data_IF_144592686011
#
_entry.id   IF_144592686011
#
_cell.length_a   1.000
_cell.length_b   1.000
_cell.length_c   1.000
_cell.angle_alpha   90.00
_cell.angle_beta   90.00
_cell.angle_gamma   90.00
#
_symmetry.space_group_name_H-M   'P 1'
#
loop_
_entity.id
_entity.type
_entity.pdbx_description
1 polymer ?
#
# COMPACT_ATOMS: atom_id res chain seq x y z
N UNK A 1 24.82 27.66 -9.27
CA UNK A 1 24.74 25.94 -9.35
C UNK A 1 24.59 25.09 -8.65
N UNK A 2 23.81 24.49 -8.34
CA UNK A 2 23.11 23.48 -7.46
C UNK A 2 24.37 22.60 -7.28
N UNK A 3 25.26 22.34 -6.20
CA UNK A 3 26.31 20.64 -6.58
C UNK A 3 25.36 19.65 -6.93
N UNK A 4 25.95 19.14 -7.71
CA UNK A 4 25.70 17.49 -7.98
C UNK A 4 26.15 17.07 -6.66
N UNK A 5 24.91 15.95 -5.80
CA UNK A 5 25.67 15.27 -4.90
C UNK A 5 25.78 14.04 -5.66
N UNK A 6 27.24 13.65 -4.99
CA UNK A 6 28.15 12.46 -5.70
C UNK A 6 27.46 11.12 -5.66
N UNK A 7 26.68 10.17 -6.48
CA UNK A 7 26.49 9.20 -6.34
C UNK A 7 27.46 8.27 -5.66
N UNK A 8 27.68 8.29 -4.44
CA UNK A 8 28.39 7.74 -3.97
C UNK A 8 28.46 6.06 -4.49
N UNK A 9 29.63 5.65 -4.90
CA UNK A 9 29.75 3.85 -5.58
C UNK A 9 29.64 3.20 -4.08
N UNK A 10 28.52 2.41 -3.75
CA UNK A 10 28.22 1.66 -3.39
C UNK A 10 28.63 0.01 -3.48
N UNK A 11 29.82 -0.20 -3.56
CA UNK A 11 30.43 -1.59 -3.46
C UNK A 11 29.59 -2.17 -3.59
N UNK A 12 29.17 -3.58 -4.50
CA UNK A 12 28.02 -4.45 -5.01
C UNK A 12 27.93 -5.20 -3.35
N UNK A 13 27.33 -5.00 -2.47
CA UNK A 13 26.83 -6.00 -1.17
C UNK A 13 25.62 -7.12 -1.68
N UNK A 14 26.38 -7.91 -2.05
CA UNK A 14 25.45 -9.48 -2.19
C UNK A 14 24.31 -9.20 -1.43
N UNK A 15 22.82 -9.09 -1.88
CA UNK A 15 22.09 -8.86 -1.05
C UNK A 15 22.05 -9.88 0.36
N UNK A 16 21.65 -9.48 1.44
CA UNK A 16 21.97 -9.49 2.21
C UNK A 16 20.97 -9.39 3.79
N UNK A 17 19.74 -9.80 3.32
CA UNK A 17 18.36 -9.61 3.85
C UNK A 17 18.46 -10.77 5.09
N UNK A 18 18.11 -10.82 5.70
CA UNK A 18 17.71 -12.57 6.35
C UNK A 18 16.12 -12.48 6.41
N UNK A 19 16.06 -13.22 5.44
CA UNK A 19 14.69 -14.22 4.96
C UNK A 19 13.32 -14.63 6.40
N UNK A 20 12.41 -14.17 6.01
CA UNK A 20 11.37 -14.52 6.77
C UNK A 20 11.48 -15.72 6.60
N UNK A 21 10.75 -16.85 8.04
CA UNK A 21 11.09 -18.31 7.89
C UNK A 21 9.12 -18.49 7.50
N UNK A 22 8.82 -18.98 7.08
CA UNK A 22 7.48 -19.90 6.37
C UNK A 22 7.65 -20.97 7.12
N UNK A 23 6.94 -21.11 8.53
CA UNK A 23 6.43 -21.89 8.96
C UNK A 23 5.04 -22.87 8.49
N UNK A 24 5.11 -24.22 7.91
CA UNK A 24 4.40 -24.61 6.75
C UNK A 24 3.07 -24.47 7.31
N UNK A 25 1.95 -23.79 6.06
CA UNK A 25 1.30 -23.94 5.93
C UNK A 25 1.19 -24.75 4.41
N UNK A 26 -0.38 -25.24 3.90
CA UNK A 26 -0.33 -25.58 2.87
C UNK A 26 -0.05 -24.81 1.77
N UNK A 27 1.06 -25.24 0.91
CA UNK A 27 0.85 -24.42 -0.64
C UNK A 27 -0.65 -24.97 -1.61
N UNK A 28 -1.57 -24.19 -0.99
CA UNK A 28 -2.63 -24.47 -2.04
C UNK A 28 -1.87 -24.03 -3.31
N UNK A 29 -2.39 -25.23 -4.33
CA UNK A 29 -2.28 -26.17 -5.60
C UNK A 29 -2.78 -24.43 -6.58
N UNK A 30 -2.41 -23.23 -6.42
CA UNK A 30 -2.73 -22.22 -7.25
C UNK A 30 -2.76 -22.53 -8.89
N UNK A 31 -3.93 -23.87 -9.22
CA UNK A 31 -4.33 -23.99 -10.80
C UNK A 31 -4.95 -23.01 -10.99
N UNK A 32 -5.10 -21.83 -11.67
CA UNK A 32 -5.61 -21.28 -12.43
C UNK A 32 -5.76 -19.82 -12.99
N UNK A 33 -4.67 -19.10 -11.97
CA UNK A 33 -4.83 -17.23 -11.97
C UNK A 33 -3.85 -16.79 -12.87
N UNK A 34 -3.46 -15.75 -14.05
CA UNK A 34 -2.29 -15.91 -14.75
C UNK A 34 -1.29 -14.73 -13.86
N UNK A 35 -0.24 -15.17 -13.73
CA UNK A 35 0.45 -14.30 -12.79
C UNK A 35 0.02 -13.16 -13.09
N UNK A 36 0.06 -12.23 -12.44
CA UNK A 36 0.19 -10.58 -12.88
C UNK A 36 1.64 -10.59 -13.29
N UNK A 37 2.00 -9.70 -14.06
CA UNK A 37 3.00 -8.98 -14.58
C UNK A 37 2.80 -7.51 -14.50
N UNK A 38 4.01 -6.79 -15.14
CA UNK A 38 4.49 -5.59 -14.72
C UNK A 38 4.42 -5.23 -16.65
N UNK A 39 3.55 -4.36 -16.81
CA UNK A 39 3.31 -4.07 -18.49
C UNK A 39 4.66 -3.86 -19.61
N UNK A 40 5.87 -3.52 -18.58
CA UNK A 40 6.79 -3.12 -19.24
C UNK A 40 7.62 -4.52 -19.79
N UNK A 41 7.49 -5.68 -19.05
CA UNK A 41 7.77 -7.11 -19.29
C UNK A 41 7.37 -7.24 -20.51
N UNK A 42 5.95 -7.16 -20.79
CA UNK A 42 5.44 -7.29 -22.35
C UNK A 42 5.94 -7.21 -23.32
N UNK A 43 7.22 -6.14 -23.25
CA UNK A 43 7.71 -5.75 -24.68
C UNK A 43 9.09 -6.69 -24.97
N UNK A 44 9.53 -7.35 -23.40
CA UNK A 44 10.69 -8.01 -23.23
C UNK A 44 11.88 -7.43 -23.01
N UNK A 45 11.44 -6.68 -22.59
CA UNK A 45 12.35 -5.80 -22.03
C UNK A 45 13.29 -6.03 -20.19
N UNK A 46 14.20 -6.30 -20.39
CA UNK A 46 15.03 -6.30 -18.82
C UNK A 46 15.86 -5.62 -18.28
N UNK A 47 16.02 -5.29 -17.66
CA UNK A 47 17.25 -4.56 -16.74
C UNK A 47 19.04 -5.10 -16.68
N UNK A 48 19.55 -4.75 -17.34
CA UNK A 48 20.89 -4.94 -17.40
C UNK A 48 21.70 -5.02 -15.72
N UNK A 49 22.67 -6.11 -16.24
CA UNK A 49 23.23 -6.73 -14.43
C UNK A 49 23.60 -5.52 -13.45
N UNK A 50 23.45 -6.05 -12.18
CA UNK A 50 23.62 -5.04 -11.88
C UNK A 50 22.96 -3.23 -11.66
N UNK A 51 21.89 -3.14 -12.24
CA UNK A 51 20.90 -2.21 -12.19
C UNK A 51 19.44 -2.65 -11.88
N UNK A 52 18.76 -1.61 -11.80
CA UNK A 52 17.56 -1.41 -11.34
C UNK A 52 16.22 -0.81 -12.06
N UNK A 53 15.03 -1.20 -12.63
CA UNK A 53 13.94 -0.44 -13.36
C UNK A 53 13.72 0.30 -12.76
N UNK A 54 13.57 1.93 -13.21
CA UNK A 54 13.04 3.41 -12.35
C UNK A 54 11.99 3.41 -13.40
N UNK A 55 11.09 4.12 -12.79
CA UNK A 55 10.17 5.04 -13.56
C UNK A 55 10.41 6.44 -14.37
N UNK A 56 10.75 6.29 -15.15
CA UNK A 56 10.95 7.80 -15.67
C UNK A 56 9.95 8.86 -15.44
N UNK A 57 10.54 9.82 -14.49
CA UNK A 57 9.67 11.28 -14.32
C UNK A 57 9.31 12.00 -15.42
N UNK A 58 8.08 12.67 -15.55
CA UNK A 58 8.14 13.19 -17.06
C UNK A 58 8.23 15.11 -16.34
N UNK A 59 8.28 15.98 -17.04
CA UNK A 59 8.03 17.30 -17.04
C UNK A 59 5.79 17.68 -16.43
N UNK A 60 5.59 17.00 -16.95
CA UNK A 60 3.83 16.94 -16.52
C UNK A 60 4.17 16.62 -15.26
N UNK A 61 4.70 15.32 -15.10
CA UNK A 61 4.70 14.62 -13.42
C UNK A 61 4.90 15.67 -12.25
N UNK A 62 6.32 16.72 -12.86
CA UNK A 62 6.73 17.23 -11.71
C UNK A 62 5.90 18.79 -11.99
N UNK A 63 5.06 19.37 -12.71
CA UNK A 63 3.96 20.33 -12.74
C UNK A 63 2.45 19.71 -12.12
N UNK A 64 2.52 18.86 -11.82
CA UNK A 64 0.93 18.40 -11.00
C UNK A 64 1.54 18.50 -9.77
N UNK A 65 2.36 18.11 -9.17
CA UNK A 65 3.16 18.56 -7.84
C UNK A 65 3.44 19.73 -7.45
N UNK A 66 3.58 20.56 -8.69
CA UNK A 66 3.90 22.23 -8.19
C UNK A 66 4.98 22.38 -8.31
N UNK A 67 6.08 21.68 -7.43
CA UNK A 67 7.67 22.13 -7.60
C UNK A 67 8.21 21.00 -7.12
N UNK A 68 9.41 20.96 -7.98
CA UNK A 68 10.54 19.79 -7.56
C UNK A 68 10.74 19.50 -5.88
N UNK A 69 10.58 20.23 -5.19
CA UNK A 69 11.09 20.24 -3.78
C UNK A 69 9.31 19.04 -3.19
N UNK A 70 8.28 19.37 -3.87
CA UNK A 70 6.91 19.05 -3.33
C UNK A 70 6.58 17.49 -4.07
N UNK A 71 7.47 16.91 -5.59
CA UNK A 71 7.31 16.11 -5.87
C UNK A 71 7.46 14.61 -5.43
N UNK A 72 6.51 13.83 -4.99
CA UNK A 72 6.80 12.51 -4.21
C UNK A 72 7.04 12.71 -2.65
N UNK A 73 6.49 14.14 -2.23
CA UNK A 73 5.68 13.84 -1.01
C UNK A 73 3.95 13.86 -0.91
N UNK A 74 3.49 13.53 0.06
CA UNK A 74 2.06 13.63 0.18
C UNK A 74 1.96 15.01 0.68
N UNK A 75 0.53 15.65 -0.31
CA UNK A 75 0.53 17.04 -0.13
C UNK A 75 -0.36 16.99 1.27
N UNK A 76 0.23 17.75 2.44
CA UNK A 76 -1.22 18.51 3.64
C UNK A 76 -2.05 19.49 2.79
N UNK A 77 -2.70 19.01 2.45
CA UNK A 77 -3.97 20.01 1.77
C UNK A 77 -5.27 20.21 3.01
N UNK A 78 -5.66 20.88 3.58
CA UNK A 78 -6.60 21.58 4.29
C UNK A 78 -8.33 21.26 3.31
N UNK A 79 -8.52 19.96 3.33
CA UNK A 79 -9.60 20.00 3.23
C UNK A 79 -10.79 20.57 4.71
N UNK A 80 -12.30 20.58 4.15
CA UNK A 80 -13.22 20.92 5.20
C UNK A 80 -13.42 20.29 6.00
N UNK A 81 -12.73 20.51 7.38
CA UNK A 81 -13.52 19.44 8.93
C UNK A 81 -14.48 18.94 8.61
N UNK A 82 -14.71 17.42 8.56
CA UNK A 82 -15.73 16.56 8.53
C UNK A 82 -16.26 16.25 10.36
N UNK A 83 -17.38 16.04 10.12
CA UNK A 83 -17.84 16.08 11.80
C UNK A 83 -17.89 14.56 12.13
N UNK A 84 -16.75 14.46 13.41
CA UNK A 84 -16.40 13.34 13.77
C UNK A 84 -17.45 12.30 14.10
N UNK A 85 -17.66 11.15 13.74
CA UNK A 85 -18.61 10.50 15.10
C UNK A 85 -17.47 9.92 16.26
N UNK A 86 -18.19 9.91 17.18
CA UNK A 86 -17.39 10.14 18.26
C UNK A 86 -17.01 8.29 19.02
N UNK A 87 -16.83 7.35 18.16
CA UNK A 87 -16.94 5.91 18.32
C UNK A 87 -15.56 5.40 17.72
N UNK A 88 -15.12 5.95 16.58
CA UNK A 88 -13.73 5.43 15.82
C UNK A 88 -12.76 5.04 17.01
N UNK A 89 -11.71 4.13 16.58
CA UNK A 89 -10.62 3.84 17.27
C UNK A 89 -9.86 5.53 16.47
N UNK A 90 -8.87 6.31 17.53
CA UNK A 90 -8.07 7.32 17.58
C UNK A 90 -7.34 6.81 16.13
N UNK A 91 -7.50 6.96 14.85
CA UNK A 91 -6.72 6.72 13.29
C UNK A 91 -7.94 7.03 12.30
N UNK A 92 -8.49 8.26 12.24
CA UNK A 92 -8.55 9.15 11.04
C UNK A 92 -8.88 10.83 11.20
N UNK A 93 -7.55 10.94 10.89
CA UNK A 93 -7.77 12.92 11.03
C UNK A 93 -8.93 13.06 10.16
N UNK A 94 -9.81 13.68 9.74
CA UNK A 94 -11.06 14.34 8.95
C UNK A 94 -10.29 15.34 8.12
N UNK A 95 -9.05 14.71 7.45
CA UNK A 95 -8.41 15.10 6.18
C UNK A 95 -8.98 15.20 4.88
N UNK A 96 -10.35 14.68 4.81
CA UNK A 96 -10.71 14.68 3.59
C UNK A 96 -10.21 13.15 2.53
N UNK A 97 -10.28 12.50 3.94
CA UNK A 97 -9.91 10.65 3.23
C UNK A 97 -10.98 9.91 3.99
N UNK A 98 -11.46 8.75 3.47
CA UNK A 98 -11.88 7.67 3.45
C UNK A 98 -11.49 6.19 3.47
N UNK A 99 -12.16 5.56 4.44
CA UNK A 99 -11.23 4.46 4.58
C UNK A 99 -12.46 3.12 4.39
N UNK A 100 -11.82 1.91 4.31
CA UNK A 100 -11.99 0.44 4.50
C UNK A 100 -11.37 -0.28 5.14
N UNK A 101 -11.11 -0.52 6.23
CA UNK A 101 -9.74 -0.92 6.91
C UNK A 101 -9.88 -2.08 8.09
N UNK A 102 -8.98 -3.17 7.86
CA UNK A 102 -8.74 -4.41 8.68
C UNK A 102 -7.50 -3.90 9.31
N UNK A 103 -7.45 -4.25 10.94
CA UNK A 103 -6.36 -3.82 11.58
C UNK A 103 -6.23 -4.55 12.69
N UNK A 104 -4.66 -5.22 13.20
CA UNK A 104 -5.09 -5.92 14.30
C UNK A 104 -4.71 -4.99 15.60
N UNK A 105 -5.45 -5.59 16.82
CA UNK A 105 -5.52 -5.60 17.86
C UNK A 105 -3.96 -5.40 19.13
N UNK A 106 -3.71 -4.75 19.82
CA UNK A 106 -2.48 -3.70 20.25
C UNK A 106 -1.84 -4.82 21.19
N UNK A 107 -2.08 -6.11 20.66
CA UNK A 107 -1.61 -7.15 22.09
C UNK A 107 -0.47 -7.99 21.18
N UNK A 108 0.46 -7.37 20.38
CA UNK A 108 2.07 -8.63 19.58
C UNK A 108 2.96 -7.30 19.02
N UNK A 109 4.21 -8.33 19.50
CA UNK A 109 5.02 -7.42 19.05
C UNK A 109 5.17 -7.86 17.24
N UNK A 110 4.92 -6.80 16.60
CA UNK A 110 4.79 -6.97 14.86
C UNK A 110 5.89 -6.69 14.56
N UNK A 111 6.65 -8.00 13.74
CA UNK A 111 7.90 -7.14 13.11
C UNK A 111 7.57 -7.31 11.53
N UNK A 112 6.74 -7.62 11.14
CA UNK A 112 6.10 -7.32 9.72
C UNK A 112 4.73 -7.79 9.34
N UNK A 113 4.14 -7.84 8.27
CA UNK A 113 2.80 -7.96 7.64
C UNK A 113 3.05 -8.86 6.15
N UNK A 114 1.95 -9.80 6.30
CA UNK A 114 2.15 -10.30 4.56
C UNK A 114 0.55 -10.47 4.40
N UNK A 115 -0.03 -10.29 2.91
CA UNK A 115 -1.16 -10.41 2.58
C UNK A 115 -0.99 -10.31 0.86
N UNK A 116 -2.47 -11.03 0.28
CA UNK A 116 -2.59 -11.06 -0.77
C UNK A 116 -4.03 -9.93 -1.26
N UNK A 117 -3.78 -9.36 -2.30
CA UNK A 117 -4.79 -8.16 -2.45
C UNK A 117 -4.87 -8.13 -4.06
N UNK A 118 -6.45 -8.11 -4.56
CA UNK A 118 -6.59 -8.10 -5.79
C UNK A 118 -6.67 -6.99 -6.00
N UNK A 119 -6.08 -6.58 -7.60
CA UNK A 119 -6.02 -5.36 -7.95
C UNK A 119 -7.22 -5.21 -9.32
N UNK A 120 -7.58 -3.80 -9.25
CA UNK A 120 -8.58 -3.39 -9.58
C UNK A 120 -7.84 -2.04 -10.30
N UNK A 121 -9.30 -1.32 -11.62
CA UNK A 121 -8.64 -0.12 -11.75
C UNK A 121 -10.04 0.84 -11.40
N UNK A 122 -10.37 1.13 -9.96
CA UNK A 122 -11.37 1.76 -9.48
C UNK A 122 -11.10 3.43 -10.58
N UNK A 123 -12.40 3.97 -10.60
CA UNK A 123 -12.92 5.21 -11.63
C UNK A 123 -12.43 6.11 -10.36
N UNK A 124 -11.62 7.26 -11.01
CA UNK A 124 -11.33 8.83 -9.98
C UNK A 124 -12.15 9.88 -10.70
N UNK A 125 -12.83 10.60 -9.76
CA UNK A 125 -13.40 11.29 -10.43
C UNK A 125 -12.83 12.83 -10.56
N UNK A 126 -12.27 13.01 -9.38
CA UNK A 126 -11.30 14.41 -9.52
C UNK A 126 -9.66 14.10 -9.80
N UNK A 127 -9.09 14.64 -10.72
CA UNK A 127 -7.26 14.24 -10.98
C UNK A 127 -6.40 14.28 -9.68
N UNK A 128 -7.02 14.91 -8.65
CA UNK A 128 -5.98 15.34 -7.72
C UNK A 128 -6.42 14.18 -6.35
N UNK A 129 -7.73 13.36 -6.72
CA UNK A 129 -7.95 11.88 -5.98
C UNK A 129 -6.80 11.11 -6.11
N UNK A 130 -7.30 9.98 -5.06
CA UNK A 130 -6.47 8.76 -5.76
C UNK A 130 -7.45 7.43 -4.81
N UNK A 131 -7.46 6.30 -5.37
CA UNK A 131 -8.13 5.15 -4.91
C UNK A 131 -6.63 4.39 -4.44
N UNK A 132 -6.20 3.64 -3.08
CA UNK A 132 -5.28 2.79 -3.19
C UNK A 132 -6.10 1.53 -2.38
N UNK A 133 -4.95 -0.02 -2.46
CA UNK A 133 -5.19 -0.91 -1.43
C UNK A 133 -3.76 -1.34 -1.33
N UNK A 134 -3.81 -1.14 0.20
CA UNK A 134 -2.30 -1.45 0.84
C UNK A 134 -1.61 -1.82 2.03
N UNK A 135 -1.15 -2.25 2.73
CA UNK A 135 -0.46 -2.63 4.00
C UNK A 135 -0.20 -1.41 4.37
N UNK A 136 -0.44 -0.97 5.87
CA UNK A 136 0.66 -0.08 6.39
C UNK A 136 1.09 -1.06 7.67
N UNK A 137 2.21 -0.33 8.06
CA UNK A 137 2.95 -1.20 9.10
C UNK A 137 3.43 0.32 10.29
N UNK A 138 2.91 0.28 10.90
CA UNK A 138 2.47 1.34 11.83
C UNK A 138 3.37 1.71 13.48
N UNK A 139 4.21 2.33 13.97
CA UNK A 139 4.49 2.59 15.18
C UNK A 139 4.46 4.09 15.47
N UNK A 140 4.27 4.03 17.13
CA UNK A 140 4.17 5.38 17.43
C UNK A 140 2.76 6.08 17.43
N UNK A 141 2.29 7.43 17.92
CA UNK A 141 1.25 8.20 17.76
C UNK A 141 0.22 8.72 16.62
N UNK A 142 -0.96 8.23 16.38
CA UNK A 142 -1.56 9.35 15.36
C UNK A 142 -2.19 10.70 16.09
N UNK A 143 -1.92 10.61 17.01
CA UNK A 143 -2.17 12.32 17.63
C UNK A 143 -1.06 12.59 17.73
N UNK A 144 0.45 12.85 17.59
CA UNK A 144 1.12 13.39 18.26
C UNK A 144 1.50 13.81 16.09
N UNK A 145 3.04 13.71 16.19
CA UNK A 145 3.85 14.10 15.17
C UNK A 145 5.19 13.11 14.76
N UNK A 146 4.86 11.85 15.67
CA UNK A 146 6.02 10.88 15.26
C UNK A 146 5.50 9.68 15.16
N UNK A 147 4.25 9.22 14.60
CA UNK A 147 3.65 8.05 13.69
C UNK A 147 5.05 7.81 12.50
N UNK A 148 4.68 6.70 12.41
CA UNK A 148 6.08 6.10 11.47
C UNK A 148 4.81 5.34 10.65
N UNK A 149 5.35 5.19 9.12
CA UNK A 149 4.44 4.17 8.55
C UNK A 149 5.66 3.85 7.74
N UNK A 150 4.93 2.43 6.89
CA UNK A 150 5.56 1.73 6.06
C UNK A 150 4.53 1.61 5.28
N UNK A 151 4.40 1.75 4.00
CA UNK A 151 2.93 1.34 2.92
C UNK A 151 3.57 1.02 1.76
N UNK A 152 3.18 -0.48 1.92
CA UNK A 152 3.14 -0.89 0.26
C UNK A 152 1.78 -1.60 -0.02
N UNK A 153 1.46 -1.53 -1.51
CA UNK A 153 0.11 -1.56 -2.28
C UNK A 153 0.32 -1.21 -3.67
N UNK A 154 -1.02 -1.74 -3.92
CA UNK A 154 -1.43 -1.04 -5.44
C UNK A 154 -1.98 0.53 -5.43
N UNK A 155 -1.79 1.27 -6.41
CA UNK A 155 -2.72 2.73 -6.28
C UNK A 155 -3.21 3.17 -7.96
N UNK A 156 -4.04 3.70 -7.58
CA UNK A 156 -4.52 4.95 -8.54
C UNK A 156 -4.58 6.23 -8.42
N UNK A 157 -3.60 6.91 -8.71
CA UNK A 157 -2.95 8.32 -8.77
C UNK A 157 -3.00 8.86 -9.80
N UNK A 158 -4.04 9.41 -10.55
CA UNK A 158 -3.70 10.50 -11.81
C UNK A 158 -2.38 11.43 -11.21
N UNK A 159 -2.77 12.15 -9.90
CA UNK A 159 -1.70 13.79 -9.75
C UNK A 159 -0.52 12.61 -9.79
N UNK A 160 -0.04 11.41 -9.30
CA UNK A 160 1.08 10.82 -9.26
C UNK A 160 1.44 10.44 -10.55
N UNK A 161 0.62 10.13 -11.49
CA UNK A 161 0.98 9.00 -12.46
C UNK A 161 0.36 9.60 -13.73
N UNK A 162 -0.01 10.59 -13.63
CA UNK A 162 -0.75 10.94 -14.86
C UNK A 162 -1.79 9.79 -15.69
N UNK A 163 -1.98 8.61 -15.17
CA UNK A 163 -2.87 7.78 -15.50
C UNK A 163 -3.77 7.39 -14.70
N UNK A 164 -4.71 6.55 -14.86
CA UNK A 164 -5.29 5.75 -14.48
C UNK A 164 -5.74 4.57 -13.84
N UNK A 165 -4.12 4.16 -14.46
CA UNK A 165 -3.74 2.58 -14.69
C UNK A 165 -3.43 1.93 -12.48
N UNK A 166 -3.89 1.13 -12.38
CA UNK A 166 -3.25 0.40 -11.37
C UNK A 166 -1.81 0.57 -10.74
N UNK A 167 -1.31 0.74 -10.16
CA UNK A 167 0.27 0.89 -9.72
C UNK A 167 0.74 0.24 -8.38
N UNK A 168 1.90 -0.39 -8.59
CA UNK A 168 2.34 -1.22 -7.46
C UNK A 168 3.59 0.27 -6.77
N UNK A 169 2.85 0.44 -5.43
CA UNK A 169 3.26 1.74 -4.79
C UNK A 169 3.96 1.53 -3.72
N UNK A 170 4.92 2.39 -3.33
CA UNK A 170 5.45 2.35 -1.36
C UNK A 170 5.48 4.02 -1.18
N UNK A 171 4.91 3.75 0.20
CA UNK A 171 5.42 4.98 0.57
C UNK A 171 5.89 5.24 2.22
N UNK A 172 6.43 6.05 3.10
CA UNK A 172 6.70 6.06 3.60
C UNK A 172 7.15 7.31 4.59
N UNK A 173 6.52 7.51 6.17
CA UNK A 173 6.88 8.45 7.33
C UNK A 173 7.54 8.30 8.45
N UNK A 174 8.20 9.16 8.80
CA UNK A 174 8.60 9.02 10.47
C UNK A 174 8.16 9.96 10.77
N UNK A 175 7.05 11.26 10.85
CA UNK A 175 6.28 11.91 11.31
C UNK A 175 5.00 12.44 10.96
N UNK A 176 4.35 11.13 10.84
CA UNK A 176 2.81 11.59 10.61
C UNK A 176 2.85 12.25 9.34
N UNK A 177 3.32 12.00 8.12
CA UNK A 177 3.27 12.84 7.15
C UNK A 177 3.30 14.20 7.02
N UNK A 178 3.96 15.16 8.30
CA UNK A 178 4.06 16.48 8.05
C UNK A 178 5.09 17.07 7.10
N UNK A 179 6.48 16.35 7.42
CA UNK A 179 7.77 17.03 6.79
C UNK A 179 8.57 15.90 6.27
N UNK A 180 8.30 14.63 6.84
CA UNK A 180 9.30 13.56 6.06
C UNK A 180 8.06 12.87 4.97
N UNK A 181 8.87 11.94 4.01
CA UNK A 181 8.63 10.37 3.29
C UNK A 181 8.33 10.91 2.02
N UNK A 182 8.00 9.78 1.38
CA UNK A 182 8.18 9.39 -0.43
C UNK A 182 7.71 8.60 -1.05
N UNK A 183 6.88 9.12 -1.99
CA UNK A 183 6.36 7.28 -2.82
C UNK A 183 7.54 7.51 -3.71
N UNK A 184 7.51 6.26 -3.51
CA UNK A 184 7.99 5.00 -4.38
C UNK A 184 9.93 5.90 -4.55
N UNK A 185 10.18 5.75 -5.91
CA UNK A 185 11.78 6.49 -5.50
C UNK A 185 12.02 8.00 -6.44
N UNK A 186 10.88 8.46 -5.37
CA UNK A 186 11.13 10.10 -6.39
C UNK A 186 12.02 11.24 -5.19
N UNK A 187 12.30 10.14 -4.14
CA UNK A 187 13.29 11.13 -3.12
C UNK A 187 13.61 9.63 -2.34
N UNK A 188 14.76 10.14 -1.40
CA UNK A 188 15.77 9.47 -0.84
C UNK A 188 14.94 8.50 0.16
N UNK A 189 15.12 7.61 0.54
CA UNK A 189 14.30 6.23 1.51
C UNK A 189 14.45 4.82 1.13
N UNK A 190 13.26 4.43 0.13
CA UNK A 190 13.15 2.92 -0.31
C UNK A 190 14.92 2.73 -0.92
N UNK A 191 15.25 1.38 -1.07
CA UNK A 191 16.48 1.34 -2.02
C UNK A 191 15.62 0.06 -2.78
N UNK A 192 15.72 0.55 -3.70
CA UNK A 192 15.35 -0.82 -4.64
C UNK A 192 16.45 -1.73 -5.00
N UNK A 193 17.02 -2.80 -4.98
CA UNK A 193 17.86 -4.20 -5.24
C UNK A 193 17.39 -4.77 -6.51
N UNK A 194 16.18 -4.84 -6.90
CA UNK A 194 15.86 -5.80 -7.65
C UNK A 194 15.52 -5.62 -8.86
N UNK A 195 15.88 -6.05 -10.33
CA UNK A 195 16.17 -5.84 -11.51
C UNK A 195 14.80 -6.29 -12.44
N UNK A 196 13.83 -6.78 -11.98
CA UNK A 196 12.59 -7.36 -12.71
C UNK A 196 11.58 -7.04 -11.56
N UNK A 197 11.17 -6.38 -10.51
CA UNK A 197 10.00 -5.65 -10.19
C UNK A 197 10.45 -3.78 -10.20
N UNK A 198 9.24 -3.13 -10.80
CA UNK A 198 9.68 -1.99 -11.27
C UNK A 198 8.50 -1.11 -9.84
N UNK A 199 8.49 -0.35 -8.86
CA UNK A 199 8.61 0.41 -8.06
C UNK A 199 7.65 1.68 -8.73
N UNK A 200 6.35 1.80 -9.10
CA UNK A 200 5.87 2.87 -9.70
C UNK A 200 5.17 2.34 -11.17
N UNK A 201 5.77 0.93 -11.43
CA UNK A 201 5.14 0.34 -12.63
C UNK A 201 3.88 -0.11 -12.64
N UNK A 202 2.84 -0.05 -14.20
CA UNK A 202 1.64 -0.23 -13.84
C UNK A 202 1.39 -1.92 -13.94
N UNK A 203 0.07 -2.44 -12.81
CA UNK A 203 -0.22 -3.53 -13.17
C UNK A 203 -0.58 -4.11 -13.95
N UNK A 204 -0.81 -5.39 -14.73
CA UNK A 204 -1.79 -6.46 -15.80
C UNK A 204 -1.50 -7.76 -15.15
N UNK A 205 -2.43 -8.83 -15.63
CA UNK A 205 -4.23 -7.96 -15.62
C UNK A 205 -4.31 -7.82 -14.64
N UNK A 206 -5.89 -6.80 -14.36
CA UNK A 206 -6.26 -6.34 -13.75
C UNK A 206 -7.75 -7.66 -13.51
N UNK A 207 -8.60 -7.27 -12.25
CA UNK A 207 -9.31 -8.30 -11.91
C UNK A 207 -10.85 -7.49 -12.44
N UNK A 208 -11.67 -8.67 -12.90
CA UNK A 208 -12.90 -7.56 -13.63
C UNK A 208 -14.21 -8.68 -12.95
N UNK A 209 -15.67 -7.66 -12.84
CA UNK A 209 -16.88 -8.18 -12.05
C UNK A 209 -17.07 -9.40 -12.78
N UNK A 210 -17.79 -10.59 -12.28
CA UNK A 210 -18.19 -11.65 -12.36
C UNK A 210 -16.39 -12.53 -13.44
N UNK A 211 -15.72 -12.32 -13.32
CA UNK A 211 -14.67 -12.48 -14.30
C UNK A 211 -13.26 -12.76 -13.98
N UNK A 212 -11.99 -12.95 -14.55
CA UNK A 212 -10.94 -13.59 -14.02
C UNK A 212 -10.60 -12.60 -12.72
N UNK A 213 -10.12 -12.91 -11.58
CA UNK A 213 -9.76 -12.19 -10.77
C UNK A 213 -7.75 -12.55 -10.26
N UNK A 214 -7.22 -11.32 -10.30
CA UNK A 214 -6.08 -11.16 -10.05
C UNK A 214 -5.14 -10.57 -9.30
N UNK A 215 -4.30 -11.01 -8.50
CA UNK A 215 -3.90 -10.35 -7.17
C UNK A 215 -2.28 -10.65 -6.94
N UNK A 216 -1.57 -9.41 -6.45
CA UNK A 216 -0.27 -9.62 -5.75
C UNK A 216 -0.54 -9.83 -4.59
N UNK A 217 0.78 -10.84 -4.02
CA UNK A 217 1.12 -10.58 -2.17
C UNK A 217 2.04 -9.74 -2.25
N UNK A 218 2.05 -9.03 -1.30
CA UNK A 218 3.23 -8.22 -0.79
C UNK A 218 3.92 -8.55 0.67
N UNK A 219 5.06 -8.65 1.05
CA UNK A 219 5.38 -9.29 2.51
C UNK A 219 6.21 -8.29 2.93
N UNK A 220 6.00 -7.04 3.88
CA UNK A 220 7.04 -6.05 4.54
C UNK A 220 7.23 -6.61 5.68
N UNK A 221 8.76 -6.92 6.00
CA UNK A 221 9.41 -7.48 7.32
C UNK A 221 10.68 -6.36 7.93
N UNK A 222 10.61 -6.89 9.05
CA UNK A 222 11.86 -6.24 9.87
C UNK A 222 13.03 -7.42 9.75
N UNK A 223 14.38 -6.66 9.64
CA UNK A 223 15.46 -7.84 9.13
C UNK A 223 16.31 -7.95 11.03
N UNK A 224 16.15 -9.22 11.23
CA UNK A 224 16.52 -9.13 12.68
C UNK A 224 17.79 -8.96 12.80
N UNK A 225 18.80 -8.93 11.70
CA UNK A 225 19.63 -8.19 11.60
C UNK A 225 20.57 -7.18 11.72
N UNK A 226 20.09 -6.63 10.70
CA UNK A 226 20.03 -5.45 10.06
C UNK A 226 19.58 -4.36 10.46
N UNK A 227 18.39 -4.56 11.35
CA UNK A 227 17.26 -3.90 11.04
C UNK A 227 16.45 -2.83 10.22
N UNK A 228 16.65 -3.25 8.63
CA UNK A 228 16.10 -2.67 7.82
C UNK A 228 15.08 -2.94 7.72
N UNK A 229 13.65 -2.57 6.82
CA UNK A 229 12.78 -3.24 6.57
C UNK A 229 12.79 -3.65 5.13
N UNK A 230 12.15 -4.73 5.12
CA UNK A 230 12.21 -5.28 3.19
C UNK A 230 11.13 -5.71 2.69
N UNK A 231 10.84 -5.25 1.51
CA UNK A 231 9.41 -5.35 0.73
C UNK A 231 10.14 -6.83 -0.15
N UNK A 232 9.13 -7.82 0.04
CA UNK A 232 8.58 -8.59 -0.79
C UNK A 232 7.48 -8.51 -1.87
N UNK A 233 7.71 -9.50 -3.04
CA UNK A 233 6.22 -9.34 -4.34
C UNK A 233 6.43 -10.49 -4.26
N UNK A 234 5.42 -10.80 -4.80
CA UNK A 234 4.77 -12.41 -4.64
C UNK A 234 5.13 -13.23 -3.75
N UNK A 235 5.60 -14.55 -4.70
CA UNK A 235 5.97 -15.69 -3.35
C UNK A 235 7.45 -15.59 -3.06
N UNK A 236 8.69 -14.49 -3.80
CA UNK A 236 9.72 -14.76 -2.99
C UNK A 236 10.53 -13.78 -3.90
N UNK A 237 10.00 -12.87 -4.27
CA UNK A 237 10.77 -11.74 -5.01
C UNK A 237 11.33 -10.63 -3.73
N UNK A 238 12.34 -10.88 -3.67
CA UNK A 238 13.05 -9.26 -2.80
C UNK A 238 13.30 -8.53 -3.64
N UNK A 239 12.13 -7.03 -3.10
CA UNK A 239 12.18 -5.94 -4.03
C UNK A 239 13.31 -4.74 -3.78
N UNK A 240 13.41 -4.76 -2.31
CA UNK A 240 14.27 -3.31 -1.85
C UNK A 240 14.15 -3.36 -0.76
N UNK A 241 14.37 -2.68 0.82
CA UNK A 241 14.33 -2.43 1.76
C UNK A 241 14.11 -0.77 2.34
N UNK A 242 13.60 -0.30 2.79
CA UNK A 242 13.79 0.58 3.59
C UNK A 242 14.96 0.51 4.96
N UNK A 243 16.39 1.84 4.86
CA UNK A 243 16.58 1.46 5.91
C UNK A 243 16.19 1.86 7.40
N UNK A 244 16.78 1.11 8.34
CA UNK A 244 16.50 1.31 10.08
C UNK A 244 16.41 2.99 10.52
N UNK A 245 17.48 3.34 9.82
CA UNK A 245 17.81 5.16 10.07
C UNK A 245 16.19 5.88 9.77
N UNK A 246 15.31 5.66 8.68
CA UNK A 246 14.28 6.72 8.62
C UNK A 246 13.91 6.49 9.60
N UNK A 247 13.91 5.54 10.87
CA UNK A 247 12.68 5.59 11.43
C UNK A 247 12.76 5.46 12.94
N UNK A 248 11.99 6.13 13.98
CA UNK A 248 12.01 6.32 15.11
C UNK A 248 11.50 5.18 16.51
N UNK A 249 10.71 4.56 15.71
CA UNK A 249 9.82 3.86 16.22
C UNK A 249 10.20 2.73 15.78
N UNK A 250 9.30 2.29 14.54
CA UNK A 250 10.19 1.31 13.38
C UNK A 250 11.47 0.94 13.55
N UNK A 251 11.97 1.62 14.11
CA UNK A 251 13.67 0.99 14.61
C UNK A 251 13.61 -0.11 15.78
N UNK A 252 13.02 -0.09 16.23
CA UNK A 252 12.24 -1.04 17.46
C UNK A 252 11.17 -2.44 16.25
N UNK A 253 10.27 -1.55 16.30
CA UNK A 253 9.46 -2.37 15.94
C UNK A 253 7.89 -1.92 15.16
N UNK A 254 6.84 -3.00 14.89
CA UNK A 254 5.72 -2.08 14.55
C UNK A 254 4.61 -2.41 15.77
N UNK A 255 3.45 -1.17 16.14
CA UNK A 255 2.58 -2.07 17.16
C UNK A 255 0.82 -2.00 16.46
N UNK A 256 1.05 -1.84 15.19
CA UNK A 256 -0.24 -2.11 14.29
C UNK A 256 0.20 -2.14 12.98
N UNK A 257 -0.83 -3.33 12.33
CA UNK A 257 -0.36 -3.54 10.96
C UNK A 257 -2.45 -3.09 10.53
N UNK A 258 -2.37 -2.22 9.45
CA UNK A 258 -3.62 -1.94 9.04
C UNK A 258 -3.36 -2.92 7.22
N UNK A 259 -4.53 -3.36 6.95
CA UNK A 259 -4.86 -3.61 5.59
C UNK A 259 -6.22 -2.83 4.98
N UNK A 260 -6.01 -2.62 3.40
CA UNK A 260 -7.24 -2.54 3.10
C UNK A 260 -7.13 -0.87 2.01
N UNK A 261 -8.60 -0.26 1.92
CA UNK A 261 -8.90 0.55 0.82
C UNK A 261 -8.59 2.00 1.45
N UNK A 262 -8.07 3.06 0.59
CA UNK A 262 -8.17 4.75 1.29
C UNK A 262 -8.61 5.77 -0.03
N UNK A 263 -9.01 6.51 0.18
CA UNK A 263 -9.70 7.35 -0.82
C UNK A 263 -9.99 9.01 -0.75
N UNK A 264 -9.37 9.58 -1.82
CA UNK A 264 -9.28 10.79 -1.51
C UNK A 264 -10.71 11.47 -1.76
N UNK A 265 -11.33 11.97 -0.64
CA UNK A 265 -12.66 13.15 -0.93
C UNK A 265 -12.50 14.55 -0.82
N UNK A 266 -12.57 14.94 -1.84
CA UNK A 266 -11.90 16.47 -2.16
C UNK A 266 -13.07 16.87 -1.92
N UNK A 267 -14.28 16.81 -2.11
CA UNK A 267 -15.84 17.68 -2.54
C UNK A 267 -15.84 18.58 -3.08
N UNK A 268 -14.68 18.69 -5.02
CA UNK A 268 -14.80 19.15 -5.32
C UNK A 268 -16.11 20.03 -5.83
N UNK A 269 -17.42 19.41 -6.27
CA UNK A 269 -18.75 20.26 -6.62
C UNK A 269 -19.30 20.31 -4.58
N UNK A 270 -18.91 19.99 -3.67
CA UNK A 270 -19.54 20.19 -2.56
C UNK A 270 -20.59 18.75 -1.90
N UNK A 271 -20.26 18.08 -2.64
CA UNK A 271 -20.69 17.07 -2.36
C UNK A 271 -19.75 15.83 -2.27
N UNK A 272 -19.92 14.70 -1.92
CA UNK A 272 -19.21 13.34 -1.79
C UNK A 272 -18.77 13.34 -2.84
N UNK A 273 -17.35 12.74 -2.83
CA UNK A 273 -16.48 12.29 -3.92
C UNK A 273 -17.31 10.73 -4.83
N UNK A 274 -17.14 10.59 -6.03
CA UNK A 274 -18.15 9.40 -6.91
C UNK A 274 -16.61 9.29 -7.36
N UNK A 275 -15.47 9.05 -6.43
CA UNK A 275 -14.42 8.42 -6.54
C UNK A 275 -14.60 6.62 -6.37
N UNK A 276 -14.28 5.26 -6.70
CA UNK A 276 -14.29 4.28 -6.24
C UNK A 276 -13.54 3.81 -5.34
N UNK A 277 -13.68 3.26 -4.63
CA UNK A 277 -12.99 2.10 -3.50
C UNK A 277 -12.87 0.76 -3.59
N UNK A 278 -11.24 0.31 -4.47
CA UNK A 278 -11.04 -0.76 -5.01
C UNK A 278 -11.46 -1.61 -6.13
N UNK A 279 -13.25 -2.46 -6.06
CA UNK A 279 -13.79 -2.49 -7.13
C UNK A 279 -15.00 -1.33 -7.48
N UNK A 280 -15.21 -0.70 -6.49
CA UNK A 280 -16.24 0.31 -6.74
C UNK A 280 -17.27 -0.52 -6.41
N UNK A 281 -17.45 -1.69 -5.68
CA UNK A 281 -18.29 -2.41 -4.99
C UNK A 281 -18.33 -2.73 -3.22
N UNK A 282 -19.45 -2.72 -2.85
CA UNK A 282 -20.19 -2.92 -1.83
C UNK A 282 -19.20 -4.32 -1.26
N UNK A 283 -18.74 -4.91 -0.37
CA UNK A 283 -17.98 -6.19 0.57
C UNK A 283 -18.78 -7.32 0.74
N UNK A 284 -20.06 -6.68 0.66
CA UNK A 284 -21.11 -7.76 0.65
C UNK A 284 -21.74 -8.80 -1.09
N UNK A 285 -20.78 -8.25 -2.05
CA UNK A 285 -20.92 -8.62 -3.34
C UNK A 285 -20.01 -9.60 -3.14
N UNK A 286 -18.92 -10.20 -2.74
CA UNK A 286 -18.11 -10.91 -2.37
C UNK A 286 -17.48 -11.23 -3.77
N UNK A 287 -16.43 -12.58 -3.48
CA UNK A 287 -15.73 -12.92 -4.64
C UNK A 287 -16.17 -12.50 -5.89
N UNK A 288 -15.28 -12.34 -6.82
CA UNK A 288 -15.01 -11.90 -8.16
C UNK A 288 -16.09 -10.35 -8.61
N UNK A 289 -16.36 -10.07 -7.32
CA UNK A 289 -17.16 -8.60 -7.38
C UNK A 289 -16.56 -7.33 -6.40
N UNK A 290 -16.44 -7.79 -5.71
CA UNK A 290 -15.83 -7.04 -4.53
C UNK A 290 -14.36 -7.30 -4.19
N UNK A 291 -13.84 -6.26 -3.92
CA UNK A 291 -12.11 -6.10 -3.55
C UNK A 291 -11.83 -6.90 -2.27
N UNK A 292 -10.56 -7.31 -2.33
CA UNK A 292 -10.66 -8.85 -1.18
C UNK A 292 -8.84 -8.29 -0.52
N UNK A 293 -9.12 -8.46 0.29
CA UNK A 293 -7.45 -8.95 1.27
C UNK A 293 -7.77 -10.41 1.34
N UNK A 294 -6.41 -11.24 1.45
CA UNK A 294 -7.07 -12.84 1.82
C UNK A 294 -5.60 -13.28 2.06
N UNK A 295 -5.43 -14.23 3.43
CA UNK A 295 -4.10 -14.72 3.62
C UNK A 295 -3.36 -13.48 4.45
N UNK A 296 -3.99 -12.82 5.49
CA UNK A 296 -3.84 -12.30 6.42
C UNK A 296 -2.57 -12.91 7.25
N UNK A 297 -1.18 -12.37 7.14
CA UNK A 297 0.00 -12.91 8.20
C UNK A 297 0.89 -11.63 8.69
N UNK A 298 1.30 -11.80 10.18
CA UNK A 298 2.06 -11.08 10.39
C UNK A 298 3.62 -12.13 10.54
N UNK A 299 4.40 -10.86 10.69
CA UNK A 299 5.82 -11.68 11.46
C UNK A 299 6.55 -11.32 12.75
N UNK A 300 6.55 -12.30 13.18
CA UNK A 300 6.60 -12.53 15.10
C UNK A 300 8.27 -11.93 15.23
N UNK A 301 8.44 -11.92 16.47
CA UNK A 301 9.87 -11.98 16.88
C UNK A 301 11.04 -13.28 16.60
N UNK A 302 10.33 -14.37 16.59
CA UNK A 302 11.48 -15.10 15.75
C UNK A 302 11.85 -15.15 14.59
N UNK A 303 11.38 -13.51 13.82
CA UNK A 303 10.97 -13.95 12.25
C UNK A 303 10.64 -14.50 11.35
N UNK A 304 9.56 -15.06 11.86
CA UNK A 304 8.63 -16.57 11.30
C UNK A 304 7.28 -15.62 10.97
N UNK A 305 6.38 -16.42 9.88
CA UNK A 305 5.16 -16.16 9.68
C UNK A 305 4.40 -16.72 10.38
N UNK A 306 3.03 -15.81 10.56
CA UNK A 306 1.84 -16.60 11.63
C UNK A 306 0.65 -15.91 11.01
N UNK A 307 -0.01 -16.57 10.74
CA UNK A 307 -1.68 -16.34 10.05
C UNK A 307 -2.52 -15.34 11.29
N UNK A 308 -2.87 -14.06 10.63
CA UNK A 308 -3.66 -13.60 11.76
C UNK A 308 -4.93 -14.63 12.02
N UNK A 309 -5.33 -14.24 13.16
CA UNK A 309 -6.69 -14.96 13.30
C UNK A 309 -7.83 -13.94 14.03
N UNK A 310 -7.35 -12.51 14.73
CA UNK A 310 -8.67 -11.56 14.83
C UNK A 310 -7.73 -10.36 14.37
N UNK A 311 -9.15 -9.72 13.54
CA UNK A 311 -8.86 -8.64 13.33
C UNK A 311 -10.07 -8.21 13.33
N UNK A 312 -9.89 -5.87 14.06
CA UNK A 312 -10.85 -5.44 13.72
C UNK A 312 -11.43 -4.89 12.61
N UNK A 313 -12.75 -4.04 11.93
CA UNK A 313 -12.52 -3.78 11.01
C UNK A 313 -13.27 -2.03 11.11
N UNK A 314 -13.08 -0.78 10.49
CA UNK A 314 -13.63 0.12 10.36
C UNK A 314 -14.03 0.49 8.70
N UNK A 315 -14.82 1.32 8.90
CA UNK A 315 -15.03 2.41 7.98
C UNK A 315 -15.60 3.47 8.31
N UNK A 316 -15.21 4.88 7.57
CA UNK A 316 -15.90 6.25 8.26
C UNK A 316 -17.32 6.03 8.01
N UNK A 317 -17.80 5.74 6.54
CA UNK A 317 -18.97 5.98 6.37
C UNK A 317 -19.28 5.18 5.37
N UNK A 318 -19.88 4.32 6.17
CA UNK A 318 -20.62 2.71 5.62
C UNK A 318 -21.26 2.58 4.10
N UNK A 319 -21.77 3.51 4.30
CA UNK A 319 -22.85 3.93 2.62
C UNK A 319 -22.29 4.35 1.83
N UNK A 320 -20.93 4.77 1.96
CA UNK A 320 -19.77 5.23 0.67
C UNK A 320 -19.44 4.22 0.45
N UNK A 321 -18.18 3.46 1.45
CA UNK A 321 -17.39 2.09 1.14
C UNK A 321 -17.74 1.62 2.56
N UNK A 322 -17.51 0.30 2.33
CA UNK A 322 -17.49 -0.84 3.86
C UNK A 322 -16.31 -1.73 3.93
N UNK A 323 -16.92 -2.40 4.98
CA UNK A 323 -15.70 -3.70 5.10
C UNK A 323 -16.77 -5.07 5.62
N UNK A 324 -16.10 -6.04 5.26
CA UNK A 324 -16.59 -7.19 5.57
C UNK A 324 -15.89 -8.20 6.12
N UNK A 325 -15.06 -8.64 7.36
CA UNK A 325 -14.31 -9.66 7.48
C UNK A 325 -15.06 -11.34 7.52
N UNK A 326 -13.53 -12.27 7.36
CA UNK A 326 -14.04 -13.54 7.37
C UNK A 326 -13.16 -14.41 7.35
N UNK A 327 -13.33 -15.40 7.61
CA UNK A 327 -12.65 -16.80 7.66
C UNK A 327 -12.59 -18.24 7.17
N UNK A 328 -11.99 -18.74 6.06
CA UNK A 328 -12.03 -19.53 5.64
C UNK A 328 -10.85 -21.01 5.36
N UNK A 329 -10.50 -21.54 5.68
CA UNK A 329 -9.72 -22.89 4.89
C UNK A 329 -8.63 -22.79 4.54
N UNK A 330 -9.00 -22.28 2.95
CA UNK A 330 -8.21 -21.59 1.73
C UNK A 330 -7.90 -20.47 1.84
N UNK A 331 -8.53 -19.30 2.65
CA UNK A 331 -7.97 -17.86 2.22
C UNK A 331 -7.76 -17.07 3.69
N UNK A 332 -7.51 -18.47 4.50
CA UNK A 332 -7.26 -17.70 6.10
C UNK A 332 -8.70 -16.80 7.01
N UNK A 333 -7.86 -15.88 7.36
CA UNK A 333 -8.55 -14.58 8.01
C UNK A 333 -8.55 -13.83 6.22
N UNK A 334 -9.57 -13.02 6.29
CA UNK A 334 -9.80 -12.45 4.84
C UNK A 334 -11.02 -11.48 4.97
N UNK A 335 -11.04 -10.45 4.11
CA UNK A 335 -12.23 -9.50 4.15
C UNK A 335 -12.39 -9.17 2.57
N UNK A 336 -13.66 -8.82 2.69
CA UNK A 336 -14.17 -8.04 1.65
C UNK A 336 -14.40 -6.53 2.05
N UNK A 337 -14.01 -5.80 0.53
CA UNK A 337 -14.23 -3.86 0.85
C UNK A 337 -14.19 -3.31 -0.05
N UNK A 338 -14.96 -2.02 0.12
CA UNK A 338 -14.70 -1.52 -1.07
C UNK A 338 -16.14 -0.18 -1.30
N UNK A 339 -16.58 -0.01 -2.08
CA UNK A 339 -17.96 1.20 -2.68
C UNK A 339 -17.52 2.16 -3.33
N UNK A 340 -18.76 2.20 -4.12
CA UNK A 340 -18.88 3.47 -5.43
C UNK A 340 -18.77 4.50 -4.90
N UNK A 341 -18.39 5.17 -3.56
CA UNK A 341 -18.46 6.67 -3.40
C UNK A 341 -19.81 6.97 -3.36
N UNK A 342 -20.29 8.30 -3.67
CA UNK A 342 -21.00 8.74 -3.91
C UNK A 342 -22.44 8.23 -4.17
N UNK A 343 -23.66 8.17 -3.66
CA UNK A 343 -24.79 7.27 -4.24
C UNK A 343 -26.01 7.85 -3.28
N UNK A 344 -26.80 7.00 -3.63
CA UNK A 344 -28.40 7.23 -3.40
C UNK A 344 -28.32 7.18 -1.14
N UNK A 345 -27.43 6.67 -0.87
CA UNK A 345 -27.23 6.61 0.72
C UNK A 345 -26.32 7.57 0.96
N UNK A 346 -25.20 7.78 -0.07
CA UNK A 346 -24.15 8.56 0.49
C UNK A 346 -24.16 9.81 -0.27
N UNK A 347 -23.99 11.24 0.23
CA UNK A 347 -24.32 12.34 -0.07
C UNK A 347 -23.07 13.26 0.09
#
# INVERSE_FOLDING_TARGET
>A
MPKMMKQQHLEEAAGGGYRVRVTSAAAGNHSGMGAVQQLWHQRGLRCPKGTVPIRRSTVDDVLRAKSLYDYGKKQQRRYAPLARRADAPDVVSGNGHEHAIAYTGASEDIYGAKATINVWEPSIETGNEFSLSQIWVLSGSFDGSDLNSIEAGWQVSPELYGDNRPRLFTYWTSDAYQATGCYNLLCAGFVQTNSRIAIGASISPISAVDSSQYDITILIWKDPKLGNWWMGFGDNTLVGYWPAELFTHLADRATMVEWGGEVVNSRATGEHTSTQMGSGLFAEEGFRRASYFRNLEVVDSDNSLSSVRVISTLAENTDCYDIKSSFSDEWGTHFYYGGPGRGPNCN
#
